data_IF_992381001217
#
_entry.id   IF_992381001217
#
_cell.length_a   1.000
_cell.length_b   1.000
_cell.length_c   1.000
_cell.angle_alpha   90.00
_cell.angle_beta   90.00
_cell.angle_gamma   90.00
#
_symmetry.space_group_name_H-M   'P 1'
#
loop_
_entity.id
_entity.type
_entity.pdbx_description
1 polymer ?
#
# COMPACT_ATOMS: atom_id res chain seq x y z
N UNK A 1 -7.99 -13.97 10.20
CA UNK A 1 -6.91 -13.76 9.33
C UNK A 1 -5.72 -13.14 9.95
N UNK A 2 -6.19 -11.57 9.73
CA UNK A 2 -4.49 -10.84 9.93
C UNK A 2 -4.14 -10.70 10.86
N UNK A 3 -4.14 -11.42 12.18
CA UNK A 3 -3.23 -11.68 13.17
C UNK A 3 -2.57 -12.87 12.80
N UNK A 4 -3.33 -13.89 12.60
CA UNK A 4 -2.61 -15.57 11.99
C UNK A 4 -1.77 -15.33 10.84
N UNK A 5 -2.09 -14.39 10.48
CA UNK A 5 -0.71 -14.29 9.28
C UNK A 5 0.70 -13.66 9.45
N UNK A 6 0.22 -12.90 10.38
CA UNK A 6 1.55 -12.07 11.23
C UNK A 6 2.21 -12.52 12.07
N UNK A 7 1.72 -13.39 13.09
CA UNK A 7 2.11 -14.28 14.28
C UNK A 7 2.85 -15.31 13.57
N UNK A 8 2.19 -16.13 12.34
CA UNK A 8 2.99 -17.24 11.62
C UNK A 8 4.11 -16.68 10.65
N UNK A 9 4.19 -15.21 10.27
CA UNK A 9 5.39 -14.99 9.75
C UNK A 9 6.44 -14.52 10.69
N UNK A 10 6.19 -13.48 11.77
CA UNK A 10 7.19 -13.62 13.02
C UNK A 10 7.88 -14.87 13.95
N UNK A 11 6.81 -16.19 13.65
CA UNK A 11 7.37 -17.47 13.84
C UNK A 11 8.59 -17.68 12.94
N UNK A 12 7.90 -17.63 11.68
CA UNK A 12 8.83 -18.45 10.57
C UNK A 12 10.18 -17.43 10.44
N UNK A 13 10.15 -16.01 10.52
CA UNK A 13 11.62 -15.24 10.20
C UNK A 13 12.46 -15.05 11.67
N UNK A 14 11.99 -15.48 12.93
CA UNK A 14 12.07 -15.76 14.11
C UNK A 14 13.49 -16.98 14.28
N UNK A 15 13.70 -17.78 14.11
CA UNK A 15 15.28 -18.55 13.96
C UNK A 15 16.10 -18.08 12.95
N UNK A 16 15.63 -17.09 12.12
CA UNK A 16 16.70 -17.06 11.08
C UNK A 16 17.36 -15.11 11.28
N UNK A 17 15.88 -14.90 12.10
CA UNK A 17 16.35 -13.43 12.44
C UNK A 17 17.34 -12.76 13.53
N UNK A 18 16.92 -14.14 14.71
CA UNK A 18 17.69 -13.44 16.09
C UNK A 18 19.35 -13.13 15.94
N UNK A 19 19.85 -13.63 15.31
CA UNK A 19 21.30 -13.21 14.96
C UNK A 19 21.71 -11.84 14.28
N UNK A 20 20.82 -11.93 13.28
CA UNK A 20 21.04 -10.02 12.66
C UNK A 20 20.34 -9.25 13.50
N UNK A 21 19.84 -9.57 14.33
CA UNK A 21 19.05 -8.27 14.94
C UNK A 21 20.11 -8.16 16.22
N UNK A 22 20.33 -9.13 16.84
CA UNK A 22 21.48 -9.04 17.71
C UNK A 22 22.42 -7.96 17.22
N UNK A 23 23.24 -8.19 16.02
CA UNK A 23 24.49 -7.77 15.50
C UNK A 23 24.12 -6.54 14.72
N UNK A 24 23.07 -6.02 14.67
CA UNK A 24 22.29 -5.17 14.36
C UNK A 24 22.29 -3.94 15.67
N UNK A 25 21.79 -4.37 16.83
CA UNK A 25 21.08 -3.77 18.24
C UNK A 25 21.61 -2.17 18.20
N UNK A 26 22.83 -1.65 18.21
CA UNK A 26 23.32 -0.69 18.28
C UNK A 26 22.38 0.16 17.46
N UNK A 27 22.27 -0.16 15.97
CA UNK A 27 21.22 0.65 15.20
C UNK A 27 19.62 0.56 15.29
N UNK A 28 19.07 -0.32 16.15
CA UNK A 28 18.00 -0.42 16.28
C UNK A 28 17.68 0.31 17.54
N UNK A 29 18.04 -0.17 18.37
CA UNK A 29 17.59 0.54 19.88
C UNK A 29 17.67 2.20 19.34
N UNK A 30 18.34 2.65 18.72
CA UNK A 30 17.67 4.65 19.08
C UNK A 30 16.67 4.60 17.65
N UNK A 31 16.46 3.74 17.52
CA UNK A 31 15.37 3.97 16.09
C UNK A 31 14.19 2.91 16.28
N UNK A 32 14.09 2.87 17.38
CA UNK A 32 12.92 1.85 17.92
C UNK A 32 11.52 2.62 17.55
N UNK A 33 11.18 3.81 18.32
CA UNK A 33 10.40 4.39 17.46
C UNK A 33 9.98 4.96 16.24
N UNK A 34 10.76 4.73 15.45
CA UNK A 34 10.35 4.84 14.16
C UNK A 34 9.87 3.75 13.54
N UNK A 35 10.77 2.39 13.60
CA UNK A 35 10.63 1.02 13.40
C UNK A 35 8.82 1.08 14.15
N UNK A 36 8.41 1.31 15.14
CA UNK A 36 7.40 1.01 15.58
C UNK A 36 6.32 2.19 14.73
N UNK A 37 7.04 3.04 14.58
CA UNK A 37 5.30 3.94 13.66
C UNK A 37 5.70 3.10 12.28
N UNK A 38 6.81 2.68 11.43
CA UNK A 38 6.44 2.00 10.35
C UNK A 38 5.47 0.45 10.57
N UNK A 39 5.93 -0.05 11.59
CA UNK A 39 5.44 -1.36 11.99
C UNK A 39 3.98 -1.19 12.12
N UNK A 40 3.06 -0.50 13.02
CA UNK A 40 2.08 0.56 13.49
C UNK A 40 0.96 0.79 11.83
N UNK A 41 1.68 1.81 10.61
CA UNK A 41 0.63 2.21 9.38
C UNK A 41 1.22 1.08 8.46
N UNK A 42 2.08 0.62 8.77
CA UNK A 42 2.25 -0.41 7.57
C UNK A 42 1.32 -1.88 7.59
N UNK A 43 1.94 -2.02 8.37
CA UNK A 43 1.21 -3.44 9.29
C UNK A 43 -0.08 -3.74 10.00
N UNK A 44 -0.31 -2.88 10.85
CA UNK A 44 -0.95 -2.85 11.94
C UNK A 44 -2.14 -1.97 11.33
N UNK A 45 -2.59 -0.87 11.06
CA UNK A 45 -3.51 -0.07 10.54
C UNK A 45 -3.95 0.05 9.08
N UNK A 46 -3.08 -0.39 8.33
CA UNK A 46 -3.62 -0.60 7.30
C UNK A 46 -4.25 -1.51 7.30
N UNK A 47 -3.70 -2.61 7.17
CA UNK A 47 -4.31 -4.01 7.35
C UNK A 47 -5.73 -3.92 7.59
N UNK A 48 -5.75 -3.77 9.10
CA UNK A 48 -6.97 -3.91 10.07
C UNK A 48 -7.89 -2.79 9.39
N UNK A 49 -7.92 -1.98 9.41
CA UNK A 49 -9.07 -0.99 8.72
C UNK A 49 -9.45 -1.76 7.71
N UNK A 50 -8.88 -2.00 6.43
CA UNK A 50 -8.99 -2.71 5.21
C UNK A 50 -9.86 -3.75 5.31
N UNK A 51 -9.18 -4.65 6.16
CA UNK A 51 -10.37 -5.96 6.56
C UNK A 51 -11.56 -5.56 7.14
N UNK A 52 -12.07 -4.67 8.28
CA UNK A 52 -13.11 -4.23 8.64
C UNK A 52 -13.69 -3.56 7.70
N UNK A 53 -13.24 -2.96 6.77
CA UNK A 53 -13.69 -2.06 5.60
C UNK A 53 -14.50 -2.81 4.75
N UNK A 54 -13.59 -4.17 4.74
CA UNK A 54 -14.44 -5.34 3.74
C UNK A 54 -15.38 -6.16 3.97
N UNK A 55 -16.00 -5.73 5.58
CA UNK A 55 -17.49 -6.48 5.54
C UNK A 55 -18.57 -4.60 5.75
N UNK A 56 -17.96 -3.57 5.43
CA UNK A 56 -19.19 -2.54 5.31
C UNK A 56 -19.22 -1.78 4.53
N UNK A 57 -17.92 -2.20 3.04
CA UNK A 57 -18.37 -1.23 2.13
C UNK A 57 -17.81 -2.62 0.66
N UNK A 58 -18.28 -2.06 -0.37
CA UNK A 58 -17.54 -3.00 -1.71
C UNK A 58 -16.51 -3.00 -2.39
N UNK A 59 -16.04 -4.01 -2.56
CA UNK A 59 -14.87 -3.87 -3.47
C UNK A 59 -14.26 -3.18 -4.19
N UNK A 60 -15.39 -2.53 -4.78
CA UNK A 60 -15.62 -1.20 -5.94
C UNK A 60 -15.54 -0.10 -5.08
N UNK A 61 -15.96 0.51 -4.15
CA UNK A 61 -15.52 1.63 -3.23
C UNK A 61 -14.10 1.68 -2.84
N UNK A 62 -13.73 -0.22 -2.40
CA UNK A 62 -12.21 -0.26 -1.71
C UNK A 62 -11.58 -0.18 -2.63
N UNK A 63 -11.56 -0.46 -4.16
CA UNK A 63 -10.32 -0.16 -4.85
C UNK A 63 -10.57 1.38 -5.84
N UNK A 64 -11.85 1.75 -5.70
CA UNK A 64 -11.68 3.25 -6.40
C UNK A 64 -10.64 4.51 -5.16
N UNK A 65 -11.08 4.14 -3.49
CA UNK A 65 -10.47 4.75 -2.72
C UNK A 65 -8.89 3.75 -2.82
N UNK A 66 -8.68 3.29 -2.68
CA UNK A 66 -6.83 2.65 -3.12
C UNK A 66 -6.40 3.14 -3.90
N UNK A 67 -7.14 3.38 -4.89
CA UNK A 67 -6.35 4.37 -6.02
C UNK A 67 -6.39 5.65 -5.89
N UNK A 68 -6.51 6.54 -5.21
CA UNK A 68 -6.13 8.08 -4.50
C UNK A 68 -4.73 7.61 -3.85
N UNK A 69 -4.09 6.38 -3.22
CA UNK A 69 -3.00 6.50 -2.74
C UNK A 69 -1.71 6.98 -3.47
N UNK A 70 -1.45 7.08 -4.54
CA UNK A 70 -0.53 7.83 -5.45
C UNK A 70 -0.61 9.50 -5.38
N UNK A 71 -1.91 9.52 -4.71
CA UNK A 71 -2.28 11.14 -4.91
C UNK A 71 -1.96 11.66 -2.82
N UNK A 72 -2.26 10.67 -2.38
CA UNK A 72 -2.13 11.11 -0.86
C UNK A 72 -0.02 11.03 -0.49
N UNK A 73 -0.11 9.68 -0.90
CA UNK A 73 1.78 9.69 -1.19
C UNK A 73 2.39 10.51 -1.67
N UNK A 74 1.70 11.55 -3.15
CA UNK A 74 2.63 12.29 -3.37
C UNK A 74 2.57 13.59 -2.64
N UNK A 75 1.82 14.14 -1.96
CA UNK A 75 1.14 15.25 -1.30
C UNK A 75 2.12 14.74 -0.01
N UNK A 76 2.35 13.89 0.42
CA UNK A 76 3.23 13.61 2.10
C UNK A 76 4.39 13.48 1.33
N UNK A 77 4.81 13.31 0.20
CA UNK A 77 6.33 13.13 -0.32
C UNK A 77 6.52 14.47 -0.32
N UNK A 78 5.69 15.29 -1.02
CA UNK A 78 6.21 17.08 -0.86
C UNK A 78 6.26 17.84 0.24
N UNK A 79 5.23 16.78 1.10
CA UNK A 79 5.62 18.19 2.79
C UNK A 79 6.38 17.43 3.52
N UNK A 80 6.95 16.06 3.27
CA UNK A 80 7.45 15.80 4.35
C UNK A 80 9.18 15.80 3.61
N UNK A 81 9.36 15.27 2.25
CA UNK A 81 10.75 15.12 1.51
C UNK A 81 11.25 16.41 0.66
N UNK A 82 10.63 17.22 1.25
CA UNK A 82 10.54 18.40 -0.21
C UNK A 82 10.54 17.80 -1.74
N UNK A 83 9.62 16.56 -1.54
CA UNK A 83 9.48 16.60 -3.24
C UNK A 83 8.98 17.40 -4.26
N UNK A 84 9.74 18.03 -5.62
CA UNK A 84 9.24 18.98 -6.44
C UNK A 84 7.76 18.28 -7.25
N UNK A 85 7.05 18.81 -7.39
CA UNK A 85 5.72 18.57 -8.07
C UNK A 85 6.23 18.58 -9.47
N UNK A 86 6.05 17.51 -10.22
CA UNK A 86 6.35 17.40 -11.35
C UNK A 86 4.66 17.33 -12.24
N UNK A 87 4.61 17.78 -13.23
CA UNK A 87 3.28 18.04 -14.43
C UNK A 87 3.00 16.14 -14.92
N UNK A 88 3.90 15.36 -15.02
CA UNK A 88 3.77 13.76 -15.44
C UNK A 88 3.01 13.46 -13.46
N UNK A 89 3.71 13.60 -12.55
CA UNK A 89 3.33 13.01 -11.06
C UNK A 89 1.60 13.61 -11.02
N UNK A 90 1.34 14.68 -11.11
CA UNK A 90 0.04 15.30 -10.69
C UNK A 90 -0.62 14.22 -12.16
N UNK A 91 -0.61 14.76 -13.30
CA UNK A 91 -1.34 13.95 -15.12
C UNK A 91 -1.15 12.91 -14.69
N UNK A 92 -0.31 11.95 -14.75
CA UNK A 92 -0.50 10.81 -14.16
C UNK A 92 -0.90 10.16 -13.08
N UNK A 93 -0.98 10.58 -12.10
CA UNK A 93 -1.67 10.20 -11.33
C UNK A 93 -3.32 10.21 -11.09
N UNK A 94 -3.68 11.38 -11.58
CA UNK A 94 -5.03 11.84 -12.13
C UNK A 94 -5.61 11.03 -13.32
N UNK A 95 -4.91 10.46 -14.16
CA UNK A 95 -5.46 9.80 -15.19
C UNK A 95 -5.64 8.17 -15.08
N UNK A 96 -4.07 7.86 -14.39
CA UNK A 96 -4.81 6.72 -13.53
C UNK A 96 -5.52 6.32 -12.56
N UNK A 97 -5.81 7.37 -11.48
CA UNK A 97 -7.30 7.00 -10.79
C UNK A 97 -8.48 6.97 -11.73
N UNK A 98 -8.71 7.93 -13.26
CA UNK A 98 -9.57 8.03 -13.88
C UNK A 98 -9.69 6.57 -14.27
N UNK A 99 -8.87 6.11 -14.65
CA UNK A 99 -8.59 4.72 -15.41
C UNK A 99 -8.80 3.49 -14.76
N UNK A 100 -8.81 3.90 -13.14
CA UNK A 100 -9.09 3.18 -11.99
C UNK A 100 -10.63 2.75 -12.08
N UNK A 101 -11.14 3.88 -12.04
CA UNK A 101 -12.78 4.50 -11.49
C UNK A 101 -13.57 3.86 -13.07
N UNK A 102 -12.98 4.07 -14.11
CA UNK A 102 -13.87 3.27 -15.80
C UNK A 102 -13.56 1.94 -14.85
N UNK A 103 -12.86 1.32 -14.97
CA UNK A 103 -12.79 -0.36 -14.71
C UNK A 103 -13.46 -0.82 -13.39
N UNK A 104 -13.45 -0.09 -11.97
CA UNK A 104 -13.73 -0.50 -10.88
C UNK A 104 -15.14 -0.11 -10.91
N UNK A 105 -15.68 0.38 -11.82
CA UNK A 105 -17.65 0.81 -11.91
C UNK A 105 -18.07 0.57 -13.06
N UNK A 106 -17.42 -0.37 -13.67
CA UNK A 106 -17.76 -1.40 -14.89
C UNK A 106 -18.35 -0.61 -15.97
N UNK A 107 -17.63 0.65 -15.63
CA UNK A 107 -18.40 1.61 -16.47
C UNK A 107 -19.59 2.77 -16.12
N UNK A 108 -20.05 2.09 -15.23
CA UNK A 108 -21.21 2.76 -15.04
C UNK A 108 -20.91 3.48 -13.71
N UNK A 109 -20.98 5.47 -13.97
CA UNK A 109 -21.06 6.17 -12.92
C UNK A 109 -21.85 6.13 -11.81
N UNK A 110 -23.13 5.73 -12.75
CA UNK A 110 -24.68 5.92 -11.55
C UNK A 110 -24.31 5.12 -10.79
N UNK A 111 -23.86 3.94 -10.68
CA UNK A 111 -23.75 3.28 -9.76
C UNK A 111 -23.19 3.07 -8.47
N UNK A 112 -22.02 3.83 -8.70
CA UNK A 112 -21.20 4.89 -7.58
C UNK A 112 -22.10 5.80 -6.58
N UNK A 113 -22.62 6.14 -7.70
CA UNK A 113 -23.55 7.35 -6.73
C UNK A 113 -24.84 7.02 -5.86
N UNK A 114 -25.08 5.84 -5.66
CA UNK A 114 -26.29 5.24 -5.37
C UNK A 114 -26.49 4.94 -4.09
N UNK A 115 -25.13 4.35 -3.50
CA UNK A 115 -24.66 3.49 -2.12
C UNK A 115 -24.43 4.46 -1.14
N UNK A 116 -24.09 5.99 -1.37
CA UNK A 116 -23.61 6.61 -0.77
C UNK A 116 -22.49 6.59 0.40
N UNK A 117 -21.73 7.39 1.02
CA UNK A 117 -20.27 7.32 1.93
C UNK A 117 -20.88 6.51 3.34
N UNK A 118 -20.13 5.43 3.60
CA UNK A 118 -20.39 4.48 4.78
C UNK A 118 -19.07 4.59 5.54
N UNK A 119 -19.29 3.92 6.98
CA UNK A 119 -18.36 3.98 7.69
C UNK A 119 -17.05 2.91 7.19
N UNK A 120 -17.32 1.89 6.10
CA UNK A 120 -15.97 1.32 5.67
C UNK A 120 -15.60 2.04 4.49
N UNK A 121 -15.98 3.05 3.94
CA UNK A 121 -15.36 4.00 2.84
C UNK A 121 -13.97 5.11 3.67
N UNK A 122 -14.74 5.34 4.99
CA UNK A 122 -13.90 6.22 5.95
C UNK A 122 -12.85 5.44 6.39
N UNK A 123 -13.00 4.04 6.75
CA UNK A 123 -11.90 3.07 7.41
C UNK A 123 -11.10 2.84 5.87
N UNK A 124 -11.43 2.86 5.00
CA UNK A 124 -10.64 2.24 3.32
C UNK A 124 -9.38 3.58 3.15
N UNK A 125 -10.35 5.28 3.49
CA UNK A 125 -9.82 6.03 3.37
C UNK A 125 -8.34 6.46 4.35
N UNK A 126 -8.60 5.76 5.49
CA UNK A 126 -7.77 6.09 6.70
C UNK A 126 -6.48 5.20 6.28
N UNK A 127 -7.50 4.13 6.12
CA UNK A 127 -6.16 2.96 5.95
C UNK A 127 -5.09 3.14 4.72
N UNK A 128 -5.73 4.01 3.82
CA UNK A 128 -5.02 4.17 2.23
C UNK A 128 -4.08 5.12 2.68
N UNK A 129 -4.29 6.17 3.42
CA UNK A 129 -3.85 7.34 4.15
C UNK A 129 -2.50 6.92 5.08
N UNK A 130 -2.99 5.86 5.73
CA UNK A 130 -1.72 5.42 6.97
C UNK A 130 -0.86 4.76 5.90
N UNK A 131 -1.35 4.19 4.73
CA UNK A 131 0.36 3.28 3.95
C UNK A 131 0.76 4.33 3.47
N UNK A 132 0.37 5.88 2.68
CA UNK A 132 0.76 6.40 2.16
C UNK A 132 1.91 7.29 2.59
N UNK A 133 1.35 7.35 4.08
CA UNK A 133 2.22 8.01 5.07
C UNK A 133 3.35 7.15 5.53
N UNK A 134 3.24 5.22 5.58
CA UNK A 134 4.13 4.71 5.73
C UNK A 134 5.36 4.85 4.77
N UNK A 135 4.79 4.70 3.44
CA UNK A 135 5.37 4.70 2.75
C UNK A 135 6.63 5.64 2.10
N UNK A 136 6.10 6.98 2.59
CA UNK A 136 6.66 8.18 2.91
C UNK A 136 7.62 8.23 4.13
N UNK A 137 7.21 8.03 5.05
CA UNK A 137 8.29 7.85 6.21
C UNK A 137 9.42 6.71 5.95
N UNK A 138 9.03 5.80 5.18
CA UNK A 138 9.81 4.46 5.03
C UNK A 138 11.08 5.39 4.18
N UNK A 139 10.83 6.30 2.87
CA UNK A 139 11.87 6.98 2.44
C UNK A 139 12.32 7.61 3.18
N UNK A 140 11.87 8.70 4.00
CA UNK A 140 12.39 9.76 4.83
C UNK A 140 13.48 9.37 5.68
N UNK A 141 12.94 8.40 6.64
CA UNK A 141 13.80 7.85 7.89
C UNK A 141 15.10 7.30 7.24
N UNK A 142 15.08 5.96 5.52
CA UNK A 142 16.07 5.47 5.72
C UNK A 142 16.88 4.99 6.06
N UNK A 143 16.31 4.07 6.98
CA UNK A 143 16.93 3.17 8.57
C UNK A 143 17.57 2.60 7.59
N UNK A 144 19.16 2.37 8.12
CA UNK A 144 20.27 1.04 7.26
C UNK A 144 20.57 0.41 8.30
N UNK A 145 18.93 -0.73 7.64
CA UNK A 145 19.22 -1.73 8.87
C UNK A 145 19.05 -2.91 7.25
N UNK A 146 19.46 -3.94 7.52
CA UNK A 146 18.84 -4.74 6.53
C UNK A 146 17.60 -4.87 6.22
N UNK A 147 16.97 -5.03 4.71
CA UNK A 147 15.68 -4.79 4.70
C UNK A 147 14.71 -5.97 5.47
N UNK A 148 15.36 -7.04 5.69
CA UNK A 148 14.60 -8.22 6.12
C UNK A 148 14.75 -8.28 7.78
N UNK A 149 15.71 -7.59 8.28
CA UNK A 149 15.61 -7.28 9.63
C UNK A 149 14.86 -6.40 10.22
N UNK A 150 14.58 -4.98 9.06
CA UNK A 150 13.44 -4.22 9.45
C UNK A 150 11.97 -4.11 9.35
N UNK A 151 11.96 -5.69 7.86
CA UNK A 151 10.82 -6.48 7.74
C UNK A 151 10.29 -7.12 9.20
N UNK A 152 11.47 -7.45 9.70
CA UNK A 152 10.78 -8.46 11.11
C UNK A 152 10.18 -7.45 12.14
N UNK A 153 11.30 -6.81 12.33
CA UNK A 153 11.11 -5.73 13.59
C UNK A 153 9.23 -5.31 13.58
N UNK A 154 9.09 -4.72 11.89
CA UNK A 154 7.52 -4.14 12.24
C UNK A 154 6.49 -5.56 11.66
N UNK A 155 6.66 -6.71 11.64
CA UNK A 155 6.07 -8.13 11.66
C UNK A 155 6.10 -8.09 13.52
N UNK A 156 6.91 -7.65 14.03
CA UNK A 156 6.42 -7.83 15.74
C UNK A 156 5.87 -6.91 15.86
N UNK A 157 6.27 -5.71 15.77
CA UNK A 157 5.34 -4.73 16.22
C UNK A 157 3.40 -4.49 15.73
N UNK A 158 3.71 -5.07 14.43
CA UNK A 158 2.11 -6.00 13.99
C UNK A 158 1.54 -7.28 14.92
N UNK A 159 2.24 -8.15 15.33
CA UNK A 159 1.83 -8.86 16.29
C UNK A 159 1.48 -8.29 17.25
N UNK A 160 2.62 -7.60 18.16
CA UNK A 160 2.48 -6.69 19.24
C UNK A 160 0.97 -6.04 19.62
N UNK A 161 0.67 -5.59 18.44
CA UNK A 161 -0.55 -4.04 18.43
C UNK A 161 -1.41 -4.48 18.24
N UNK A 162 -1.82 -5.90 17.27
CA UNK A 162 -2.68 -6.92 16.94
C UNK A 162 -3.25 -7.36 18.17
N UNK A 163 -2.20 -8.16 19.04
CA UNK A 163 -2.76 -9.25 19.87
C UNK A 163 -3.86 -8.79 20.56
N UNK A 164 -4.24 -7.51 21.07
CA UNK A 164 -5.47 -7.18 22.36
C UNK A 164 -6.54 -6.96 21.27
N UNK A 165 -6.36 -6.84 20.11
CA UNK A 165 -7.82 -6.79 19.17
C UNK A 165 -8.44 -8.22 19.44
N UNK A 166 -6.81 -9.09 19.05
CA UNK A 166 -7.32 -10.56 18.33
C UNK A 166 -8.33 -11.11 19.50
N UNK A 167 -7.84 -10.59 20.87
CA UNK A 167 -8.17 -11.15 22.52
C UNK A 167 -10.05 -10.71 22.02
N UNK A 168 -10.22 -9.71 21.62
CA UNK A 168 -11.52 -8.86 21.79
C UNK A 168 -12.40 -9.59 20.45
N UNK A 169 -11.65 -9.92 19.63
CA UNK A 169 -12.17 -10.46 18.50
C UNK A 169 -13.21 -12.01 18.63
N UNK A 170 -14.14 -12.30 17.99
CA UNK A 170 -14.39 -13.88 17.68
C UNK A 170 -13.78 -14.66 16.38
N UNK A 171 -13.00 -15.71 17.19
CA UNK A 171 -12.19 -16.35 16.86
C UNK A 171 -12.80 -17.42 15.92
N UNK A 172 -12.64 -17.00 14.85
CA UNK A 172 -12.63 -18.37 14.16
C UNK A 172 -11.05 -19.26 14.17
N UNK A 173 -11.72 -20.55 14.18
CA UNK A 173 -10.69 -20.93 14.15
C UNK A 173 -9.55 -21.47 13.11
N UNK A 174 -8.46 -22.19 12.87
CA UNK A 174 -7.78 -22.49 12.01
C UNK A 174 -8.07 -23.91 11.94
N UNK A 175 -8.82 -23.81 10.45
CA UNK A 175 -9.55 -25.46 10.25
C UNK A 175 -8.40 -25.61 8.81
N UNK A 176 -8.59 -26.78 8.53
CA UNK A 176 -7.59 -27.05 7.59
C UNK A 176 -7.89 -26.82 6.01
N UNK A 177 -9.31 -26.30 6.06
CA UNK A 177 -9.91 -25.36 4.84
C UNK A 177 -8.96 -24.09 4.48
N UNK A 178 -8.31 -23.22 5.88
CA UNK A 178 -7.88 -22.33 5.83
C UNK A 178 -6.67 -22.21 5.82
N UNK A 179 -5.99 -23.52 6.20
CA UNK A 179 -4.52 -23.38 6.16
C UNK A 179 -3.57 -22.72 5.03
N UNK A 180 -4.18 -23.34 3.64
CA UNK A 180 -3.76 -22.86 2.40
C UNK A 180 -3.25 -21.39 2.03
N UNK A 181 -4.89 -20.46 2.93
CA UNK A 181 -4.87 -19.43 2.56
C UNK A 181 -3.96 -18.65 3.74
N UNK A 182 -4.07 -19.30 4.37
CA UNK A 182 -3.39 -18.63 5.78
C UNK A 182 -1.23 -18.73 5.55
N UNK A 183 -1.24 -19.63 4.95
CA UNK A 183 0.37 -19.97 4.30
C UNK A 183 0.68 -18.92 3.18
N UNK A 184 -0.44 -18.64 2.32
CA UNK A 184 -0.78 -17.72 0.70
C UNK A 184 -0.18 -16.38 1.87
N UNK A 185 -0.73 -15.69 2.28
CA UNK A 185 -0.92 -14.87 3.23
C UNK A 185 0.31 -14.37 3.50
N UNK A 186 0.66 -15.18 4.85
CA UNK A 186 2.40 -15.44 5.72
C UNK A 186 3.49 -15.50 4.09
N UNK A 187 3.78 -16.10 3.39
CA UNK A 187 4.68 -16.42 2.84
C UNK A 187 4.83 -15.14 1.81
N UNK A 188 3.33 -15.02 0.94
CA UNK A 188 3.35 -14.01 -0.18
C UNK A 188 3.33 -12.75 0.25
N UNK A 189 1.94 -12.54 0.87
CA UNK A 189 1.56 -11.37 0.71
C UNK A 189 2.28 -11.00 2.62
N UNK A 190 2.83 -11.62 3.26
CA UNK A 190 3.61 -10.97 4.34
C UNK A 190 5.07 -10.86 4.50
N UNK A 191 5.69 -11.97 3.92
CA UNK A 191 7.33 -11.42 3.59
C UNK A 191 7.57 -11.00 2.27
N UNK A 192 7.23 -11.85 0.91
CA UNK A 192 7.63 -11.45 0.19
C UNK A 192 7.26 -9.71 -0.55
N UNK A 193 6.18 -9.73 -0.79
CA UNK A 193 5.23 -8.48 -1.19
C UNK A 193 5.59 -7.13 -0.31
N UNK A 194 6.05 -7.26 1.02
CA UNK A 194 6.79 -6.11 1.40
C UNK A 194 7.92 -6.09 1.80
N UNK A 195 9.01 -6.99 1.72
CA UNK A 195 10.32 -6.74 0.89
C UNK A 195 10.74 -6.06 -0.45
N UNK A 196 9.11 -6.55 -1.33
CA UNK A 196 9.49 -6.15 -2.45
C UNK A 196 8.95 -4.21 -2.68
N UNK A 197 8.24 -4.05 -1.87
CA UNK A 197 7.71 -2.77 -1.23
C UNK A 197 8.56 -1.79 -0.89
N UNK A 198 8.89 -2.50 0.22
CA UNK A 198 10.29 -1.27 0.88
C UNK A 198 11.36 -1.45 -0.34
N UNK A 199 11.72 -2.41 -1.20
CA UNK A 199 12.96 -2.05 -1.67
C UNK A 199 12.62 -1.17 -3.04
N UNK A 200 11.36 -1.26 -3.56
CA UNK A 200 10.64 -0.13 -4.79
C UNK A 200 10.31 1.09 -4.19
N UNK A 201 9.93 1.38 -2.78
CA UNK A 201 9.74 2.57 -2.02
C UNK A 201 11.33 3.37 -1.90
N UNK A 202 12.12 2.84 -1.94
CA UNK A 202 13.77 2.88 -1.67
C UNK A 202 14.08 3.21 -2.97
N UNK A 203 14.04 2.90 -3.99
CA UNK A 203 14.55 3.16 -5.03
C UNK A 203 14.06 4.20 -6.05
N UNK A 204 12.68 3.85 -6.34
CA UNK A 204 11.44 4.79 -7.02
C UNK A 204 11.01 6.03 -6.01
N UNK A 205 11.05 6.27 -4.80
CA UNK A 205 9.88 7.07 -3.81
C UNK A 205 8.56 6.43 -3.69
N UNK A 206 8.08 7.34 -2.55
CA UNK A 206 6.84 6.65 -2.59
C UNK A 206 5.73 6.75 -3.62
N UNK A 207 5.32 8.04 -4.03
CA UNK A 207 4.57 8.54 -5.26
C UNK A 207 4.71 7.82 -6.48
N UNK A 208 5.70 7.36 -6.93
CA UNK A 208 5.90 6.11 -8.22
C UNK A 208 5.79 5.45 -7.70
N UNK A 209 6.18 4.27 -6.39
CA UNK A 209 5.44 3.27 -6.05
C UNK A 209 4.11 2.56 -5.95
N UNK A 210 3.59 3.54 -5.22
CA UNK A 210 1.88 3.53 -4.96
C UNK A 210 1.16 3.38 -6.18
N UNK A 211 1.32 4.52 -7.16
CA UNK A 211 0.79 4.26 -8.84
C UNK A 211 0.86 3.00 -8.76
N UNK A 212 1.73 1.94 -9.03
CA UNK A 212 1.73 0.81 -9.43
C UNK A 212 0.73 -0.01 -8.87
N UNK A 213 -0.22 0.57 -7.24
CA UNK A 213 -1.06 -0.04 -7.04
C UNK A 213 -2.75 0.11 -7.88
N UNK A 214 -2.52 0.99 -9.30
CA UNK A 214 -3.84 1.39 -9.50
C UNK A 214 -3.63 0.43 -10.82
N UNK A 215 -2.52 -0.63 -10.76
CA UNK A 215 -2.73 -1.97 -11.65
C UNK A 215 -3.18 -2.69 -11.63
N UNK A 216 -3.32 -3.34 -9.76
CA UNK A 216 -3.88 -3.96 -9.61
C UNK A 216 -6.11 -4.45 -10.22
N UNK A 217 -6.48 -3.75 -10.19
CA UNK A 217 -7.68 -4.10 -11.27
C UNK A 217 -7.40 -4.61 -12.21
N UNK A 218 -6.36 -4.24 -12.75
CA UNK A 218 -6.23 -4.61 -14.54
C UNK A 218 -5.71 -5.73 -14.44
N UNK A 219 -4.96 -6.44 -13.35
CA UNK A 219 -4.06 -7.35 -13.39
C UNK A 219 -5.10 -8.27 -12.71
N UNK A 220 -5.92 -8.21 -11.57
CA UNK A 220 -7.16 -8.91 -10.99
C UNK A 220 -7.97 -9.15 -12.33
N UNK A 221 -8.65 -8.38 -13.72
CA UNK A 221 -9.48 -8.64 -14.46
C UNK A 221 -8.78 -9.64 -15.80
N UNK A 222 -7.41 -9.10 -15.73
CA UNK A 222 -6.59 -9.90 -16.47
C UNK A 222 -6.73 -11.92 -16.47
N UNK A 223 -6.39 -12.02 -14.83
CA UNK A 223 -6.48 -12.98 -14.03
C UNK A 223 -8.13 -13.76 -14.45
N UNK A 224 -8.70 -12.73 -13.76
CA UNK A 224 -10.40 -13.69 -13.55
C UNK A 224 -10.64 -14.12 -15.66
N UNK A 225 -10.43 -13.09 -16.07
CA UNK A 225 -10.19 -13.35 -17.74
C UNK A 225 -10.06 -14.96 -18.05
N UNK A 226 -8.52 -15.21 -17.74
CA UNK A 226 -7.74 -16.48 -18.07
C UNK A 226 -8.23 -17.53 -17.39
N UNK A 227 -8.42 -17.31 -15.63
CA UNK A 227 -8.95 -18.72 -14.77
C UNK A 227 -10.26 -18.65 -14.60
N UNK A 228 -11.00 -17.69 -14.25
CA UNK A 228 -12.93 -17.66 -14.34
C UNK A 228 -13.32 -17.82 -16.21
N UNK A 229 -12.65 -17.98 -16.87
CA UNK A 229 -13.12 -17.39 -18.10
C UNK A 229 -13.96 -16.18 -18.40
N UNK A 230 -14.33 -15.26 -17.67
CA UNK A 230 -14.95 -13.99 -17.80
C UNK A 230 -14.42 -13.06 -18.66
N UNK A 231 -15.03 -12.50 -19.42
CA UNK A 231 -15.17 -11.76 -21.02
C UNK A 231 -15.12 -10.53 -20.22
N UNK A 232 -13.84 -10.08 -20.91
CA UNK A 232 -12.99 -8.75 -20.98
C UNK A 232 -13.88 -8.01 -21.82
N UNK A 233 -14.80 -6.99 -21.10
CA UNK A 233 -15.74 -5.76 -21.70
C UNK A 233 -14.87 -4.21 -22.32
N UNK A 234 -15.34 -3.70 -23.23
CA UNK A 234 -14.81 -2.55 -23.23
C UNK A 234 -13.87 -1.69 -22.08
N UNK A 235 -14.45 -1.41 -21.07
CA UNK A 235 -14.59 -0.65 -19.91
C UNK A 235 -13.09 -1.01 -19.42
N UNK A 236 -12.55 -2.31 -19.34
CA UNK A 236 -11.55 -2.93 -18.97
C UNK A 236 -10.50 -2.54 -19.91
N UNK A 237 -10.54 -2.42 -21.10
CA UNK A 237 -9.73 -1.85 -22.44
C UNK A 237 -9.13 -0.11 -22.14
N UNK A 238 -10.63 0.35 -22.17
CA UNK A 238 -10.26 1.91 -21.49
C UNK A 238 -9.79 2.27 -20.72
N UNK A 239 -10.55 1.60 -19.10
CA UNK A 239 -9.84 1.96 -18.05
C UNK A 239 -8.07 1.46 -17.70
N UNK A 240 -7.63 0.11 -18.45
CA UNK A 240 -6.74 -0.11 -18.82
C UNK A 240 -5.21 0.59 -19.59
N UNK A 241 -6.08 1.10 -20.44
CA UNK A 241 -5.08 2.26 -21.20
C UNK A 241 -4.59 3.55 -20.58
N UNK A 242 -6.07 4.07 -19.76
CA UNK A 242 -6.02 5.33 -19.12
C UNK A 242 -4.66 4.65 -18.06
N UNK A 243 -5.12 3.75 -17.02
CA UNK A 243 -3.93 3.39 -15.88
C UNK A 243 -2.68 3.43 -16.42
N UNK A 244 -2.26 2.46 -16.94
CA UNK A 244 -1.20 2.18 -18.47
C UNK A 244 -0.62 3.54 -18.31
N UNK A 245 -1.10 4.76 -19.19
CA UNK A 245 -1.09 5.77 -19.88
C UNK A 245 -0.47 6.40 -18.46
N UNK A 246 -1.07 6.79 -17.59
CA UNK A 246 -1.23 7.72 -16.59
C UNK A 246 0.53 7.02 -15.85
N UNK A 247 0.78 5.69 -15.27
CA UNK A 247 1.64 5.30 -14.70
C UNK A 247 3.21 5.80 -15.64
N UNK A 248 3.12 5.58 -16.98
CA UNK A 248 4.27 6.24 -17.85
C UNK A 248 4.18 7.18 -18.08
N UNK A 249 3.12 7.71 -18.15
CA UNK A 249 3.15 9.21 -18.13
C UNK A 249 4.28 10.15 -16.97
N UNK A 250 3.74 9.31 -15.49
CA UNK A 250 3.78 10.02 -14.17
C UNK A 250 6.08 9.56 -14.38
N UNK A 251 6.48 8.56 -15.18
CA UNK A 251 7.42 7.88 -15.22
C UNK A 251 8.61 9.39 -16.07
N UNK A 252 8.13 9.44 -17.10
CA UNK A 252 8.82 9.56 -18.18
C UNK A 252 8.43 11.97 -18.32
N UNK A 253 7.21 12.17 -17.77
CA UNK A 253 7.35 13.77 -17.86
C UNK A 253 7.57 14.26 -16.66
N UNK A 254 9.11 14.55 -16.19
CA UNK A 254 9.81 15.14 -15.43
C UNK A 254 10.35 16.29 -15.07
N UNK A 255 8.95 17.23 -15.51
CA UNK A 255 9.29 18.59 -15.56
C UNK A 255 8.40 19.42 -14.71
N UNK A 256 9.13 20.32 -13.49
CA UNK A 256 8.54 20.51 -12.69
C UNK A 256 7.36 21.65 -12.56
N UNK A 257 6.26 21.74 -12.23
CA UNK A 257 5.05 22.51 -11.58
C UNK A 257 5.65 23.75 -11.87
N UNK A 258 6.82 24.03 -10.78
CA UNK A 258 7.06 25.59 -10.77
C UNK A 258 8.70 25.41 -11.00
N UNK A 259 8.74 26.28 -11.93
CA UNK A 259 10.60 26.71 -12.10
C UNK A 259 10.77 27.65 -11.21
N UNK A 260 12.02 27.56 -10.68
CA UNK A 260 12.16 28.09 -9.51
C UNK A 260 11.77 29.59 -9.34
N UNK A 261 11.03 30.66 -8.56
CA UNK A 261 10.90 31.62 -8.83
C UNK A 261 12.09 31.91 -7.13
N UNK A 262 13.33 32.72 -7.76
CA UNK A 262 13.97 33.58 -6.95
C UNK A 262 14.91 32.97 -5.98
N UNK A 263 16.17 32.59 -7.08
CA UNK A 263 17.34 32.69 -5.61
C UNK A 263 17.72 34.62 -6.17
N UNK A 264 17.63 34.85 -4.85
CA UNK A 264 18.26 36.08 -4.65
C UNK A 264 19.88 35.95 -5.49
N UNK A 265 19.76 36.47 -6.74
CA UNK A 265 21.34 37.30 -6.89
C UNK A 265 21.92 37.62 -5.54
N UNK A 266 23.11 37.05 -5.09
CA UNK A 266 24.22 37.57 -4.36
C UNK A 266 24.67 38.75 -4.83
N UNK A 267 24.49 39.70 -4.89
CA UNK A 267 25.54 40.92 -5.28
C UNK A 267 26.33 41.20 -4.15
#
# INVERSE_FOLDING_TARGET
IGFYRWLLAGVLFTPFMLKPVIANWSLIRPNLGKIFILGVLGMAVYQSLAYYAANLTSATNMGIILSLMPLMALTAAIISLGQRLTFGALTGAVLSFAGVVVVVSAGSLSALLQHGLNMGDAMMLVATLAYAVYSTLLKKWQLRLPPLVLLYLQVLVAVVVLFPLFLLSDKAGLGWSNIPLVLYACLLASMLAPLAWMHSVKTLGPSRTTLFFNLLPLITALIASVVLKEQLAMYHLVGGLLTLGGVILSERWTTPVRSNVGAPEAT
#
